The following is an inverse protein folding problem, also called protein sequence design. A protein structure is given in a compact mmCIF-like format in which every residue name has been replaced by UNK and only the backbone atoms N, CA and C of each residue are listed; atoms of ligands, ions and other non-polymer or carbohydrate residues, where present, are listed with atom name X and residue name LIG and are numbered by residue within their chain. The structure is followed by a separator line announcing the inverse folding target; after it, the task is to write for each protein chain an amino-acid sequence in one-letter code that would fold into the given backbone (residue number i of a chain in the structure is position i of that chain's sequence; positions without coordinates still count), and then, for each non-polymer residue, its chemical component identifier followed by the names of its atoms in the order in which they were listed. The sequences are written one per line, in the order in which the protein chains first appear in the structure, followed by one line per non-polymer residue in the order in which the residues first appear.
data_IF_432032037046
#
_entry.id   IF_432032037046
#
_cell.length_a   1.000
_cell.length_b   1.000
_cell.length_c   1.000
_cell.angle_alpha   90.00
_cell.angle_beta   90.00
_cell.angle_gamma   90.00
#
_symmetry.space_group_name_H-M   'P 1'
#
loop_
_entity.id
_entity.type
_entity.pdbx_description
1 polymer ?
#
# COMPACT_ATOMS: atom_id res chain seq x y z
N UNK A 1 -4.62 11.04 13.65
CA UNK A 1 -3.84 10.74 12.67
C UNK A 1 -3.63 9.40 12.18
N UNK A 2 -4.02 8.84 10.86
CA UNK A 2 -4.26 7.70 10.61
C UNK A 2 -2.78 7.37 9.73
N UNK A 3 -2.26 6.44 9.85
CA UNK A 3 -1.29 5.72 9.49
C UNK A 3 -1.18 5.12 8.16
N UNK A 4 -1.05 5.21 7.09
CA UNK A 4 -1.26 4.54 5.57
C UNK A 4 -0.56 3.78 5.40
N UNK A 5 -0.71 2.17 4.68
CA UNK A 5 0.23 1.92 4.39
C UNK A 5 0.05 1.50 2.59
N UNK A 6 0.60 2.07 1.55
CA UNK A 6 0.39 1.69 0.50
C UNK A 6 0.58 0.73 -0.59
N UNK A 7 -0.12 -0.06 -1.16
CA UNK A 7 -0.08 -1.09 -1.94
C UNK A 7 1.04 -0.85 -3.16
N UNK A 8 1.61 -1.56 -3.66
CA UNK A 8 2.65 -1.30 -5.04
C UNK A 8 1.33 -1.18 -5.95
N UNK A 9 0.12 -1.16 -6.45
CA UNK A 9 -0.43 -0.87 -7.38
C UNK A 9 -0.46 0.46 -7.38
N UNK A 10 -1.25 1.14 -6.22
CA UNK A 10 -1.56 2.22 -5.95
C UNK A 10 0.03 3.60 -5.79
N UNK A 11 1.23 3.08 -5.59
CA UNK A 11 2.85 3.41 -5.82
C UNK A 11 3.06 3.23 -7.21
N UNK A 12 2.27 2.05 -8.15
CA UNK A 12 2.81 2.26 -9.45
C UNK A 12 2.07 3.02 -10.24
N UNK A 13 0.77 3.14 -10.01
CA UNK A 13 0.09 4.55 -10.82
C UNK A 13 0.89 6.04 -10.84
N UNK A 14 1.81 6.40 -9.14
CA UNK A 14 2.46 7.57 -8.84
C UNK A 14 3.65 7.62 -9.90
N UNK A 15 4.10 6.43 -9.96
CA UNK A 15 5.59 6.21 -10.54
C UNK A 15 5.44 6.39 -12.03
N UNK A 16 4.58 6.01 -12.43
CA UNK A 16 4.26 5.54 -13.93
C UNK A 16 4.07 6.74 -14.56
N UNK A 17 3.09 7.81 -14.16
CA UNK A 17 2.80 9.29 -14.31
C UNK A 17 4.34 9.56 -13.95
N UNK A 18 5.56 9.51 -13.31
CA UNK A 18 5.98 10.43 -12.84
C UNK A 18 7.22 9.71 -14.23
N UNK A 19 7.52 9.04 -14.31
CA UNK A 19 7.90 8.48 -15.38
C UNK A 19 7.71 8.60 -17.12
N UNK A 20 6.21 9.02 -16.88
CA UNK A 20 5.80 9.10 -18.31
C UNK A 20 5.63 11.04 -18.26
N UNK A 21 6.33 11.41 -17.45
CA UNK A 21 5.91 13.20 -17.15
C UNK A 21 4.58 13.48 -17.59
N UNK A 22 4.18 12.70 -16.83
CA UNK A 22 2.16 13.41 -16.73
C UNK A 22 2.19 14.17 -15.22
N UNK A 23 1.40 14.71 -15.62
CA UNK A 23 0.92 15.76 -14.38
C UNK A 23 0.80 14.74 -13.02
N UNK A 24 1.83 14.27 -12.47
CA UNK A 24 1.15 13.89 -10.96
C UNK A 24 0.23 14.42 -10.10
N UNK A 25 -0.38 15.26 -10.28
CA UNK A 25 -1.31 15.98 -9.19
C UNK A 25 -2.47 15.33 -9.51
N UNK A 26 -2.41 14.39 -10.25
CA UNK A 26 -3.71 13.42 -10.53
C UNK A 26 -3.73 12.30 -9.54
N UNK A 27 -2.59 11.95 -8.94
CA UNK A 27 -2.20 10.94 -8.39
C UNK A 27 -3.11 10.59 -7.12
N UNK A 28 -3.17 9.50 -6.51
CA UNK A 28 -3.81 9.44 -5.19
C UNK A 28 -2.82 9.65 -4.39
N UNK A 29 -1.27 8.82 -4.51
CA UNK A 29 0.08 9.26 -3.66
C UNK A 29 -0.11 10.56 -3.17
N UNK A 30 -0.06 11.63 -4.40
CA UNK A 30 0.17 13.22 -4.52
C UNK A 30 -0.91 14.07 -3.49
N UNK A 31 -2.41 13.18 -3.67
CA UNK A 31 -3.24 14.05 -2.89
C UNK A 31 -3.00 13.20 -1.46
N UNK A 32 -2.72 12.21 -1.02
CA UNK A 32 -2.44 11.58 0.35
C UNK A 32 -1.18 12.40 0.64
N UNK A 33 -0.06 12.53 0.45
CA UNK A 33 1.34 13.57 0.24
C UNK A 33 0.49 14.67 0.70
N UNK A 34 -0.37 15.45 -0.08
CA UNK A 34 -0.59 17.06 0.09
C UNK A 34 -1.68 16.99 1.01
N UNK A 35 -2.18 16.10 1.85
CA UNK A 35 -2.97 16.04 3.51
C UNK A 35 -2.01 15.65 4.52
N UNK A 36 -0.98 15.39 4.14
CA UNK A 36 -0.18 15.59 5.71
C UNK A 36 0.01 14.03 6.20
N UNK A 37 -0.39 13.49 5.64
CA UNK A 37 -1.04 11.94 6.51
C UNK A 37 0.29 11.14 6.46
N UNK A 38 0.18 10.31 7.25
CA UNK A 38 1.56 9.35 7.44
C UNK A 38 1.66 8.32 6.48
N UNK A 39 2.50 8.13 6.09
CA UNK A 39 2.62 6.76 5.30
C UNK A 39 3.92 6.21 5.23
N UNK A 40 3.46 4.97 5.92
CA UNK A 40 3.98 4.14 6.01
C UNK A 40 4.79 2.99 4.92
N UNK A 41 6.12 1.71 4.80
CA UNK A 41 6.62 1.33 3.88
C UNK A 41 7.15 0.58 4.71
N UNK A 42 6.86 -0.48 4.04
CA UNK A 42 7.53 -2.34 4.54
C UNK A 42 8.15 -3.01 3.57
N UNK A 43 8.92 -3.80 3.50
CA UNK A 43 10.10 -4.46 2.91
C UNK A 43 9.63 -5.21 2.04
N UNK A 44 8.47 -5.92 1.36
CA UNK A 44 8.23 -7.07 0.46
C UNK A 44 7.46 -5.31 -0.51
N UNK A 45 7.17 -4.35 -0.31
CA UNK A 45 6.88 -3.36 -1.28
C UNK A 45 7.33 -2.62 -1.69
N UNK A 46 8.87 -2.32 -0.67
CA UNK A 46 9.56 -1.30 -0.92
C UNK A 46 10.15 -2.58 -1.98
N UNK A 47 11.25 -3.55 -2.17
CA UNK A 47 11.41 -4.45 -3.32
C UNK A 47 10.90 -4.73 -4.97
N UNK A 48 9.19 -4.87 -4.28
CA UNK A 48 8.37 -4.86 -4.95
C UNK A 48 8.36 -3.74 -6.50
N UNK A 49 8.46 -2.55 -6.06
CA UNK A 49 8.14 -1.35 -6.25
C UNK A 49 9.81 -1.51 -7.58
N UNK A 50 10.74 -1.70 -6.41
CA UNK A 50 12.23 -1.38 -7.17
C UNK A 50 12.56 -2.49 -8.29
N UNK A 51 12.18 -3.60 -7.97
CA UNK A 51 12.46 -4.92 -8.87
C UNK A 51 12.31 -4.51 -10.05
N UNK A 52 11.12 -3.66 -10.71
CA UNK A 52 10.85 -3.13 -12.12
C UNK A 52 11.94 -2.44 -12.90
N UNK A 53 12.36 -1.52 -11.91
CA UNK A 53 13.34 -0.37 -12.37
C UNK A 53 14.69 -0.75 -12.63
N UNK A 54 14.67 -0.79 -14.10
CA UNK A 54 16.16 -1.39 -14.81
C UNK A 54 16.94 -0.04 -14.80
N UNK A 55 16.70 0.98 -15.04
CA UNK A 55 17.54 2.53 -15.79
C UNK A 55 18.11 2.62 -13.63
N UNK A 56 19.20 2.95 -13.82
CA UNK A 56 19.75 3.32 -12.58
C UNK A 56 19.98 4.47 -12.42
N UNK A 57 19.51 5.72 -12.93
CA UNK A 57 18.85 6.90 -12.52
C UNK A 57 17.92 6.95 -11.89
N UNK A 58 16.89 6.21 -12.65
CA UNK A 58 15.55 6.38 -12.00
C UNK A 58 15.27 5.66 -11.14
N UNK A 59 16.00 4.38 -10.38
CA UNK A 59 16.19 3.80 -9.52
C UNK A 59 16.50 4.35 -8.19
N UNK A 60 17.82 5.28 -8.46
CA UNK A 60 18.08 6.11 -7.73
C UNK A 60 17.23 6.76 -6.67
N UNK A 61 16.63 7.68 -7.77
CA UNK A 61 15.65 8.46 -7.64
C UNK A 61 14.25 8.01 -6.52
N UNK A 62 14.26 6.28 -7.12
CA UNK A 62 12.85 6.14 -6.40
C UNK A 62 13.26 5.91 -5.10
N UNK A 63 13.93 5.28 -4.78
CA UNK A 63 14.73 4.78 -3.98
C UNK A 63 14.99 5.78 -2.52
N UNK A 64 15.39 7.28 -3.61
CA UNK A 64 15.50 7.83 -2.54
C UNK A 64 14.25 9.01 -1.83
N UNK A 65 13.04 8.94 -2.74
CA UNK A 65 11.77 9.51 -2.52
C UNK A 65 11.61 8.44 -1.45
N UNK A 66 11.26 7.29 -1.38
CA UNK A 66 10.99 5.65 -0.82
C UNK A 66 11.72 5.92 0.75
N UNK A 67 12.90 6.06 0.82
CA UNK A 67 13.87 6.69 2.15
C UNK A 67 13.18 7.48 2.76
N UNK A 68 12.44 8.53 2.12
CA UNK A 68 11.75 9.54 3.14
C UNK A 68 10.41 9.37 4.07
N UNK A 69 9.66 7.96 3.80
CA UNK A 69 9.06 7.93 4.43
C UNK A 69 8.97 6.80 6.27
N UNK A 70 8.60 6.96 6.74
CA UNK A 70 8.73 5.85 7.81
C UNK A 70 8.62 4.61 7.40
N UNK A 71 9.80 3.52 7.89
CA UNK A 71 9.47 2.01 7.41
C UNK A 71 9.12 1.13 8.88
N UNK A 72 8.28 -0.17 8.79
CA UNK A 72 8.69 -0.56 9.25
C UNK A 72 8.82 -2.15 8.98
N UNK A 73 9.28 -2.76 9.93
CA UNK A 73 10.22 -4.03 9.81
C UNK A 73 8.73 -5.21 9.85
N UNK A 74 8.82 -6.05 9.01
CA UNK A 74 7.42 -7.11 9.08
C UNK A 74 8.41 -8.35 10.41
N UNK A 75 7.88 -8.78 10.80
CA UNK A 75 7.82 -9.24 12.49
C UNK A 75 7.57 -10.73 12.39
N UNK A 76 8.32 -11.68 13.09
CA UNK A 76 7.56 -13.18 13.23
C UNK A 76 5.84 -13.46 13.69
N UNK A 77 5.69 -12.47 14.27
CA UNK A 77 4.21 -12.67 14.58
C UNK A 77 3.64 -12.20 13.24
N UNK A 78 3.71 -11.19 12.71
CA UNK A 78 3.00 -10.53 11.54
C UNK A 78 3.23 -12.40 10.36
N UNK A 79 4.20 -12.64 10.04
CA UNK A 79 4.34 -14.11 9.36
C UNK A 79 3.57 -15.28 9.86
N UNK A 80 3.38 -14.86 11.50
CA UNK A 80 2.42 -15.83 12.01
C UNK A 80 1.35 -15.99 11.62
N UNK A 81 1.01 -14.80 11.52
CA UNK A 81 -0.59 -13.81 11.66
C UNK A 81 -1.00 -13.96 10.12
N UNK A 82 -0.34 -13.85 9.23
CA UNK A 82 -0.08 -14.26 7.60
C UNK A 82 -1.04 -15.63 7.50
N UNK A 83 -0.42 -16.79 7.98
CA UNK A 83 -1.07 -17.99 7.97
C UNK A 83 -2.22 -18.31 8.60
N UNK A 84 -2.71 -17.73 9.51
CA UNK A 84 -3.55 -17.48 10.10
C UNK A 84 -4.60 -16.93 9.54
N UNK A 85 -4.43 -15.62 9.18
CA UNK A 85 -5.57 -15.33 8.02
C UNK A 85 -5.59 -16.08 6.81
N UNK A 86 -4.89 -16.04 6.31
CA UNK A 86 -4.45 -17.36 4.81
C UNK A 86 -5.66 -18.45 5.31
N UNK A 87 -5.25 -19.14 6.47
CA UNK A 87 -6.25 -20.34 6.66
C UNK A 87 -8.09 -20.11 6.99
N UNK A 88 -8.15 -18.67 7.71
CA UNK A 88 -9.29 -18.49 8.06
C UNK A 88 -9.46 -18.18 6.74
N UNK A 89 -9.53 -17.63 5.91
CA UNK A 89 -9.91 -17.21 4.32
C UNK A 89 -10.50 -18.15 3.86
N UNK A 90 -9.61 -19.16 3.75
CA UNK A 90 -9.40 -20.16 3.31
C UNK A 90 -11.21 -20.62 3.39
N UNK A 91 -11.10 -20.88 4.82
CA UNK A 91 -12.42 -21.66 4.82
C UNK A 91 -13.51 -20.60 4.36
N UNK A 92 -13.89 -19.53 4.05
CA UNK A 92 -14.55 -18.35 3.91
C UNK A 92 -14.61 -18.53 2.72
N UNK A 93 -13.99 -19.87 1.67
CA UNK A 93 -13.78 -19.23 0.31
C UNK A 93 -12.90 -18.09 -0.31
N UNK A 94 -12.06 -17.70 0.32
CA UNK A 94 -11.26 -16.52 -0.23
C UNK A 94 -10.51 -16.99 -0.41
N UNK A 95 -9.66 -16.70 -1.79
CA UNK A 95 -8.43 -16.88 -2.10
C UNK A 95 -7.16 -15.81 -2.71
N UNK A 96 -5.95 -15.69 -1.56
CA UNK A 96 -5.38 -14.62 -2.34
C UNK A 96 -4.39 -14.76 -2.29
N UNK A 97 -3.15 -14.02 -3.29
CA UNK A 97 -1.52 -14.68 -3.13
C UNK A 97 -0.51 -14.84 -1.23
N UNK A 98 0.51 -15.41 -1.01
CA UNK A 98 1.20 -15.21 0.31
C UNK A 98 1.25 -13.76 1.06
N UNK A 99 1.94 -13.20 -0.24
CA UNK A 99 1.69 -11.70 0.22
C UNK A 99 1.19 -10.83 0.37
N UNK A 100 0.06 -11.01 -0.24
CA UNK A 100 -1.19 -10.10 0.03
C UNK A 100 -1.95 -10.18 1.46
N UNK A 101 -1.79 -11.91 1.84
CA UNK A 101 -1.99 -12.28 3.26
C UNK A 101 -0.54 -11.38 4.38
N UNK A 102 0.20 -11.40 3.98
CA UNK A 102 1.36 -10.73 4.67
C UNK A 102 0.93 -9.24 5.02
N UNK A 103 1.31 -8.97 3.91
CA UNK A 103 0.44 -7.30 3.92
C UNK A 103 -0.61 -6.80 4.40
N UNK A 104 -1.74 -7.64 4.81
CA UNK A 104 -2.80 -7.67 5.64
C UNK A 104 -2.74 -8.20 6.83
N UNK A 105 -1.62 -8.83 7.38
CA UNK A 105 -1.41 -9.00 8.55
C UNK A 105 -0.68 -7.94 8.99
N UNK A 106 0.47 -7.24 8.67
CA UNK A 106 1.12 -5.99 9.06
C UNK A 106 0.17 -5.06 9.10
N UNK A 107 -0.47 -4.64 8.41
CA UNK A 107 -1.52 -3.60 8.57
C UNK A 107 -2.39 -3.52 9.93
N UNK A 108 -2.67 -4.69 10.24
CA UNK A 108 -3.74 -5.00 11.37
C UNK A 108 -2.93 -5.28 12.29
N UNK A 109 -1.74 -5.44 12.73
CA UNK A 109 -1.13 -5.66 13.53
C UNK A 109 -0.28 -4.62 14.36
N UNK A 110 -0.19 -3.71 13.51
CA UNK A 110 0.18 -1.91 13.20
C UNK A 110 -0.37 -1.00 13.10
N UNK A 111 -1.84 -1.25 13.56
CA UNK A 111 -3.30 -0.03 13.38
C UNK A 111 -2.93 0.40 11.68
N UNK A 112 -2.69 -0.06 10.95
CA UNK A 112 -2.64 1.12 9.49
C UNK A 112 -3.80 0.77 8.92
N UNK A 113 -3.99 1.73 8.19
CA UNK A 113 -5.09 1.86 6.79
C UNK A 113 -4.42 1.83 5.65
N UNK A 114 -4.65 0.28 5.04
CA UNK A 114 -4.49 0.00 3.73
C UNK A 114 -4.95 0.88 2.66
N UNK A 115 -4.10 1.49 1.32
CA UNK A 115 -4.29 1.51 0.54
C UNK A 115 -4.18 1.38 -0.50
N UNK A 116 -4.69 0.77 -1.28
CA UNK A 116 -4.87 -0.21 -2.82
C UNK A 116 -5.69 -0.29 -3.87
N UNK A 117 -5.62 -0.71 -4.82
CA UNK A 117 -6.68 -0.77 -6.44
C UNK A 117 -6.67 -2.37 -5.99
N UNK A 118 -6.28 -3.14 -5.20
CA UNK A 118 -6.33 -4.58 -5.82
C UNK A 118 -7.70 -5.45 -4.87
N UNK A 119 -8.95 -5.90 -5.83
CA UNK A 119 -9.70 -6.31 -4.85
C UNK A 119 -9.85 -7.57 -4.33
N UNK A 120 -8.44 -8.30 -3.88
CA UNK A 120 -7.95 -9.12 -3.13
C UNK A 120 -8.09 -8.92 -1.54
N UNK A 121 -7.56 -7.66 -1.41
CA UNK A 121 -7.80 -6.41 -0.30
C UNK A 121 -8.83 -6.55 -0.03
N UNK A 122 -9.99 -5.89 -0.19
CA UNK A 122 -11.20 -5.87 -0.47
C UNK A 122 -12.15 -7.07 0.10
N UNK A 123 -11.81 -8.12 -0.58
CA UNK A 123 -12.07 -9.23 -0.03
C UNK A 123 -11.78 -10.13 1.42
N UNK A 124 -11.09 -9.63 1.45
CA UNK A 124 -10.14 -10.03 2.63
C UNK A 124 -10.58 -8.87 3.85
N UNK A 125 -10.91 -7.86 3.80
CA UNK A 125 -11.05 -7.03 4.42
C UNK A 125 -12.92 -7.27 5.09
N UNK A 126 -13.14 -7.41 4.29
CA UNK A 126 -14.42 -8.13 4.82
C UNK A 126 -15.00 -9.20 5.68
N UNK A 127 -13.65 -9.57 5.96
CA UNK A 127 -14.03 -11.60 6.85
C UNK A 127 -12.64 -10.96 7.89
N UNK A 128 -11.99 -10.06 8.03
CA UNK A 128 -11.09 -9.79 8.62
C UNK A 128 -11.32 -7.88 9.86
N UNK A 129 -10.18 -7.74 10.39
CA UNK A 129 -9.70 -6.09 10.81
C UNK A 129 -9.46 -5.61 10.51
N UNK A 130 -9.21 -6.15 8.64
CA UNK A 130 -8.05 -5.29 7.76
C UNK A 130 -9.09 -3.63 7.52
N UNK A 131 -8.34 -2.71 7.59
CA UNK A 131 -9.33 -1.67 7.29
C UNK A 131 -8.69 -1.08 5.84
N UNK A 132 -9.64 -0.89 5.31
CA UNK A 132 -9.12 -0.42 3.77
C UNK A 132 -9.45 1.51 3.45
N UNK A 133 -8.59 2.28 2.94
CA UNK A 133 -9.31 3.71 3.26
C UNK A 133 -10.21 3.98 1.70
N UNK A 134 -10.84 4.69 2.37
CA UNK A 134 -12.42 4.84 1.25
C UNK A 134 -11.40 6.07 0.46
N UNK A 135 -11.18 5.91 -0.81
CA UNK A 135 -10.50 6.81 -1.59
C UNK A 135 -11.19 8.05 -2.02
N UNK A 136 -12.47 7.88 -2.01
CA UNK A 136 -13.38 8.96 -2.22
C UNK A 136 -13.05 9.99 -1.68
N UNK A 137 -12.73 9.82 -0.05
CA UNK A 137 -12.10 11.24 0.84
C UNK A 137 -11.11 12.09 -0.25
N UNK A 138 -10.14 11.38 -0.87
CA UNK A 138 -9.04 12.16 -1.42
C UNK A 138 -10.15 12.94 -2.81
N UNK A 139 -11.10 12.23 -3.60
CA UNK A 139 -11.29 12.96 -4.38
C UNK A 139 -12.40 14.13 -3.87
N UNK A 140 -12.97 14.23 -3.29
CA UNK A 140 -14.13 15.24 -2.75
C UNK A 140 -13.43 16.35 -2.99
N UNK A 141 -11.86 16.38 -2.56
CA UNK A 141 -11.12 18.00 -2.48
C UNK A 141 -10.91 18.45 -3.89
N UNK A 142 -10.81 18.13 -4.84
CA UNK A 142 -10.88 18.65 -6.26
C UNK A 142 -12.33 19.36 -6.14
N UNK A 143 -13.53 19.24 -5.56
CA UNK A 143 -15.14 19.79 -6.19
C UNK A 143 -15.22 20.80 -5.09
N UNK A 144 -14.41 20.61 -3.87
CA UNK A 144 -14.86 21.37 -2.37
C UNK A 144 -13.84 23.09 -2.55
N UNK A 145 -14.27 23.71 -3.26
CA UNK A 145 -13.99 24.80 -3.24
C UNK A 145 -14.69 25.73 -2.85
#
# INVERSE_FOLDING_TARGET
MIKLLIDTSVWSEALRRKEKKLNSSETLVKRIIENNEEIVIIGIILQEILRGITNETLFSEIKNILNDFSFIDISREDYIFAAELRNKCKQQGITAGSFDFLIASVAINNNLTLVTYNNNFINISRHTRLKILDETKYLNFKNGV
#
